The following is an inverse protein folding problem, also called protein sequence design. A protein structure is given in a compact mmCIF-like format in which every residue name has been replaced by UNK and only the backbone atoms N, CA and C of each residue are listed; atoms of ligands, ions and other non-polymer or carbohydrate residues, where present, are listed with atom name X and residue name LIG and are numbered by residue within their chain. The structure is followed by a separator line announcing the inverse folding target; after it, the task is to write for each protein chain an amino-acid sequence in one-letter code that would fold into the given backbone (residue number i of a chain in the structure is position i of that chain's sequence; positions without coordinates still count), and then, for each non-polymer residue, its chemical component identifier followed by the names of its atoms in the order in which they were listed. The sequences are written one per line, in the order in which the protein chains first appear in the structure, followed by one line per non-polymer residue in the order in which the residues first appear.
data_IF_000590466812
#
_entry.id   IF_000590466812
#
_cell.length_a   1.000
_cell.length_b   1.000
_cell.length_c   1.000
_cell.angle_alpha   90.00
_cell.angle_beta   90.00
_cell.angle_gamma   90.00
#
_symmetry.space_group_name_H-M   'P 1'
#
loop_
_entity.id
_entity.type
_entity.pdbx_description
1 polymer ?
#
# COMPACT_ATOMS: atom_id res chain seq x y z
N UNK A 1 -8.32 6.44 -13.45
CA UNK A 1 -7.33 5.52 -13.15
C UNK A 1 -7.25 6.41 -11.68
N UNK A 2 -6.56 4.80 -10.93
CA UNK A 2 -6.87 5.28 -9.24
C UNK A 2 -5.14 5.11 -9.09
N UNK A 3 -4.64 5.70 -8.56
CA UNK A 3 -3.18 5.58 -7.71
C UNK A 3 -3.60 5.08 -6.34
N UNK A 4 -3.35 3.22 -6.06
CA UNK A 4 -3.15 3.46 -4.86
C UNK A 4 -1.96 3.00 -4.56
N UNK A 5 -2.05 3.56 -2.70
CA UNK A 5 -0.32 3.60 -2.30
C UNK A 5 -1.33 2.80 -0.59
N UNK A 6 -0.44 2.14 -0.53
CA UNK A 6 -0.60 1.06 0.20
C UNK A 6 0.52 0.68 1.35
N UNK A 7 0.68 0.95 2.83
CA UNK A 7 1.69 0.93 3.63
C UNK A 7 1.29 -0.38 4.27
N UNK A 8 2.48 -1.32 4.34
CA UNK A 8 1.82 -2.67 4.93
C UNK A 8 3.36 -3.01 5.91
N UNK A 9 2.64 -4.36 6.21
CA UNK A 9 3.71 -4.86 6.92
C UNK A 9 4.84 -5.47 5.68
N UNK A 10 6.17 -5.80 6.12
CA UNK A 10 6.84 -6.01 5.66
C UNK A 10 6.69 -7.92 4.88
N UNK A 11 6.53 -8.39 6.24
CA UNK A 11 5.69 -10.17 6.03
C UNK A 11 4.39 -9.95 5.09
N UNK A 12 3.91 -9.20 4.78
CA UNK A 12 2.56 -9.28 4.49
C UNK A 12 2.95 -9.01 2.61
N UNK A 13 3.94 -8.52 2.35
CA UNK A 13 4.54 -8.27 1.07
C UNK A 13 4.42 -9.14 -0.55
N UNK A 14 4.72 -10.23 -0.05
CA UNK A 14 4.49 -11.65 -0.65
C UNK A 14 3.21 -12.27 -0.47
N UNK A 15 2.61 -11.92 -0.11
CA UNK A 15 1.04 -12.32 -0.26
C UNK A 15 0.07 -11.26 -1.27
N UNK A 16 0.47 -10.06 -0.94
CA UNK A 16 -0.41 -8.95 -1.53
C UNK A 16 0.21 -9.22 -3.16
N UNK A 17 1.35 -9.06 -3.33
CA UNK A 17 1.88 -9.05 -4.44
C UNK A 17 1.58 -10.58 -5.11
N UNK A 18 1.51 -11.85 -5.13
CA UNK A 18 0.85 -12.51 -5.46
C UNK A 18 -0.62 -12.44 -6.08
N UNK A 19 -1.54 -11.82 -4.98
CA UNK A 19 -2.73 -11.35 -4.87
C UNK A 19 -2.71 -10.56 -6.03
N UNK A 20 -2.35 -9.54 -6.13
CA UNK A 20 -2.50 -8.50 -7.19
C UNK A 20 -2.08 -9.28 -8.48
N UNK A 21 -0.79 -9.99 -8.81
CA UNK A 21 -0.47 -10.77 -9.91
C UNK A 21 -1.66 -11.94 -10.33
N UNK A 22 -2.71 -12.35 -9.60
CA UNK A 22 -3.06 -13.11 -9.78
C UNK A 22 -4.45 -12.69 -10.44
N UNK A 23 -5.34 -11.47 -10.11
CA UNK A 23 -5.92 -10.55 -10.61
C UNK A 23 -5.16 -9.76 -11.77
N UNK A 24 -4.13 -9.86 -12.13
CA UNK A 24 -4.26 -9.57 -13.23
C UNK A 24 -3.59 -8.08 -12.91
N UNK A 25 -2.99 -7.35 -12.04
CA UNK A 25 -2.17 -6.38 -11.40
C UNK A 25 -0.90 -6.32 -11.46
N UNK A 26 -0.43 -6.94 -12.11
CA UNK A 26 1.14 -7.28 -11.79
C UNK A 26 2.32 -6.21 -11.45
N UNK A 27 2.00 -4.81 -12.23
CA UNK A 27 2.55 -3.77 -12.39
C UNK A 27 2.80 -2.85 -10.89
N UNK A 28 3.30 -3.18 -10.02
CA UNK A 28 3.21 -2.46 -8.51
C UNK A 28 4.69 -2.13 -8.74
N UNK A 29 5.23 -1.40 -7.63
CA UNK A 29 6.34 -0.34 -6.92
C UNK A 29 6.66 -0.71 -5.74
N UNK A 30 7.42 -1.51 -5.27
CA UNK A 30 7.40 -1.33 -3.49
C UNK A 30 8.63 -0.69 -3.12
N UNK A 31 8.13 0.05 -2.11
CA UNK A 31 9.52 1.14 -1.51
C UNK A 31 9.15 0.67 0.01
N UNK A 32 10.64 0.49 0.89
CA UNK A 32 10.57 0.86 1.67
C UNK A 32 10.52 2.00 2.69
N UNK A 33 9.94 1.36 3.93
CA UNK A 33 9.95 3.09 3.96
C UNK A 33 10.07 3.14 5.59
N UNK A 34 9.98 3.79 6.60
CA UNK A 34 9.51 3.95 8.38
C UNK A 34 8.57 5.20 8.10
N UNK A 35 7.80 4.10 9.47
CA UNK A 35 6.67 5.02 10.09
C UNK A 35 6.64 5.10 11.02
N UNK A 36 5.89 5.89 11.88
CA UNK A 36 5.31 6.15 13.33
C UNK A 36 3.25 5.74 13.48
N UNK A 37 3.44 5.23 14.41
CA UNK A 37 1.83 5.15 14.22
C UNK A 37 1.40 5.11 15.73
N UNK A 38 0.19 4.92 16.29
CA UNK A 38 -0.11 4.87 17.41
C UNK A 38 -0.42 3.54 18.12
N UNK A 39 1.09 2.98 18.41
CA UNK A 39 1.29 1.74 19.18
C UNK A 39 1.58 2.24 20.63
N UNK A 40 0.63 1.02 21.53
CA UNK A 40 1.20 1.58 23.03
C UNK A 40 2.09 0.41 22.80
N UNK A 41 3.46 0.97 23.19
CA UNK A 41 4.39 0.36 23.53
C UNK A 41 4.86 -0.52 24.94
N UNK A 42 5.51 -0.87 25.48
CA UNK A 42 5.99 -1.43 26.70
C UNK A 42 6.03 -0.29 27.77
N UNK A 43 6.40 1.07 27.22
CA UNK A 43 7.33 2.14 27.51
C UNK A 43 6.06 3.18 28.04
N UNK A 44 5.05 2.97 27.15
CA UNK A 44 3.60 4.03 27.55
C UNK A 44 3.28 3.43 28.58
N UNK A 45 3.04 2.67 29.01
CA UNK A 45 2.43 2.21 30.24
C UNK A 45 2.93 2.51 31.38
N UNK A 46 4.42 2.45 31.60
CA UNK A 46 5.44 2.98 32.48
C UNK A 46 5.65 4.60 32.87
N UNK A 47 5.66 5.82 31.68
CA UNK A 47 5.98 6.71 32.07
C UNK A 47 4.59 7.62 31.77
N UNK A 48 3.19 6.92 31.52
CA UNK A 48 2.39 7.89 31.78
C UNK A 48 1.48 9.28 30.63
N UNK A 49 3.08 9.45 29.84
CA UNK A 49 2.54 10.52 29.28
C UNK A 49 4.26 10.72 27.95
N UNK A 50 4.46 9.65 28.03
CA UNK A 50 5.80 9.87 27.36
C UNK A 50 5.04 9.04 25.81
N UNK A 51 4.36 9.33 25.06
CA UNK A 51 4.73 8.49 23.62
C UNK A 51 5.92 8.68 22.78
N UNK A 52 6.71 7.58 23.15
CA UNK A 52 7.69 7.35 22.00
C UNK A 52 7.26 6.47 21.09
N UNK A 53 7.34 7.73 19.70
CA UNK A 53 6.90 7.74 18.40
C UNK A 53 8.24 6.78 17.94
N UNK A 54 7.80 5.86 18.25
CA UNK A 54 9.38 4.92 17.06
C UNK A 54 8.94 4.30 15.69
N UNK A 55 10.09 4.37 14.95
CA UNK A 55 9.92 4.14 13.76
C UNK A 55 10.27 2.77 13.21
N UNK A 56 8.78 2.39 12.30
CA UNK A 56 8.90 1.23 12.49
C UNK A 56 8.90 0.73 10.68
N UNK A 57 9.78 -0.13 10.23
CA UNK A 57 10.37 -0.71 9.07
C UNK A 57 8.45 -0.98 7.99
N UNK A 58 8.11 -0.44 7.13
CA UNK A 58 7.15 -0.81 6.18
C UNK A 58 7.25 -1.02 5.25
N UNK A 59 6.66 -1.63 4.59
CA UNK A 59 6.92 -1.06 2.66
C UNK A 59 5.62 -0.46 2.45
N UNK A 60 5.60 0.25 1.06
CA UNK A 60 5.22 1.04 0.52
C UNK A 60 4.35 0.55 -0.68
N UNK A 61 3.48 -0.07 -1.31
CA UNK A 61 3.23 -0.63 -2.69
C UNK A 61 2.36 0.33 -2.92
N UNK A 62 3.19 0.73 -4.41
CA UNK A 62 2.12 1.35 -5.13
C UNK A 62 1.84 1.17 -6.53
N UNK A 63 0.72 0.96 -6.70
CA UNK A 63 0.21 0.29 -8.18
C UNK A 63 -1.22 1.45 -8.97
N UNK A 64 -1.10 1.95 -10.38
CA UNK A 64 -1.94 2.51 -11.02
C UNK A 64 -3.25 1.35 -11.47
N UNK A 65 -4.36 1.98 -11.41
CA UNK A 65 -5.42 1.13 -11.64
C UNK A 65 -6.59 1.74 -12.34
N UNK A 66 -7.19 0.61 -13.36
CA UNK A 66 -8.33 1.55 -14.10
C UNK A 66 -9.63 1.51 -12.77
N UNK A 67 -10.25 2.47 -13.01
CA UNK A 67 -11.64 2.60 -11.93
C UNK A 67 -11.92 1.27 -11.68
N UNK A 68 -12.55 0.28 -12.87
CA UNK A 68 -13.14 -0.91 -12.55
C UNK A 68 -12.48 -1.50 -11.86
N UNK A 69 -11.16 -1.59 -11.82
CA UNK A 69 -10.11 -2.44 -11.05
C UNK A 69 -9.57 -1.67 -9.46
N UNK A 70 -10.37 -0.70 -9.29
CA UNK A 70 -10.47 0.15 -8.00
C UNK A 70 -10.54 -1.42 -6.70
N UNK A 71 -11.47 -1.46 -6.50
CA UNK A 71 -12.38 -2.16 -5.51
C UNK A 71 -11.67 -3.61 -5.12
N UNK A 72 -11.29 -4.22 -6.74
CA UNK A 72 -10.49 -5.75 -6.63
C UNK A 72 -9.45 -5.36 -5.93
N UNK A 73 -8.45 -4.41 -6.31
CA UNK A 73 -7.17 -3.54 -6.09
C UNK A 73 -7.42 -3.92 -4.46
N UNK A 74 -7.92 -2.90 -4.05
CA UNK A 74 -7.90 -2.88 -2.32
C UNK A 74 -8.55 -4.13 -1.66
N UNK A 75 -9.36 -4.59 -2.13
CA UNK A 75 -9.44 -5.70 -1.08
C UNK A 75 -9.05 -6.98 -1.40
N UNK A 76 -8.13 -6.98 -2.35
CA UNK A 76 -6.89 -7.67 -2.33
C UNK A 76 -5.74 -7.09 -1.10
N UNK A 77 -5.41 -6.35 -0.83
CA UNK A 77 -4.17 -5.48 -0.16
C UNK A 77 -4.92 -5.84 0.96
N UNK A 78 -6.92 -6.02 0.93
CA UNK A 78 -7.14 -5.59 2.74
C UNK A 78 -7.00 -6.94 3.26
N UNK A 79 -7.32 -8.21 1.97
CA UNK A 79 -7.76 -9.43 2.80
C UNK A 79 -5.72 -10.18 2.99
N UNK A 80 -5.29 -9.43 1.75
CA UNK A 80 -3.55 -10.02 2.46
C UNK A 80 -2.64 -9.52 3.48
N UNK A 81 -3.36 -8.00 3.67
CA UNK A 81 -2.27 -7.52 4.60
C UNK A 81 -3.05 -7.43 6.06
N UNK A 82 -3.85 -7.62 6.12
CA UNK A 82 -4.75 -7.03 7.30
C UNK A 82 -4.36 -8.47 8.55
N UNK A 83 -4.21 -7.91 9.94
CA UNK A 83 -3.93 -8.76 10.75
C UNK A 83 -5.69 -8.49 12.41
N UNK A 84 -6.11 -7.73 11.68
CA UNK A 84 -6.75 -6.64 12.54
C UNK A 84 -6.26 -7.02 13.81
N UNK A 85 -5.35 -5.92 13.48
CA UNK A 85 -4.27 -5.25 14.43
C UNK A 85 -3.84 -4.06 14.07
N UNK A 86 -3.40 -3.00 15.45
CA UNK A 86 -3.09 -1.47 15.40
C UNK A 86 -1.66 -1.95 14.38
N UNK A 87 -1.13 -0.96 13.44
CA UNK A 87 -0.32 -1.22 13.04
C UNK A 87 -0.11 -1.83 11.22
N UNK A 88 -1.31 -2.35 11.21
CA UNK A 88 -1.71 -2.92 9.73
C UNK A 88 -1.43 -2.32 8.51
N UNK A 89 -1.73 -1.13 8.89
CA UNK A 89 -1.32 0.43 7.62
C UNK A 89 -2.35 0.60 7.33
N UNK A 90 -2.19 1.37 6.10
CA UNK A 90 -3.39 2.46 5.29
C UNK A 90 -3.19 2.20 4.02
N UNK A 91 -4.13 2.53 3.40
CA UNK A 91 -4.07 2.57 2.21
C UNK A 91 -4.56 3.84 1.62
N UNK A 92 -3.84 4.59 0.53
CA UNK A 92 -4.78 6.10 0.12
C UNK A 92 -4.54 5.90 -1.18
N UNK A 93 -6.39 6.66 -1.63
CA UNK A 93 -6.48 6.56 -2.81
C UNK A 93 -6.14 7.90 -3.65
N UNK A 94 -5.40 8.01 -4.87
CA UNK A 94 -5.73 9.49 -5.35
C UNK A 94 -6.19 9.05 -6.46
N UNK A 95 -6.89 10.52 -7.55
CA UNK A 95 -7.24 10.31 -9.10
C UNK A 95 -5.96 10.65 -9.80
N UNK A 96 -5.60 9.75 -11.06
CA UNK A 96 -4.14 9.89 -11.75
C UNK A 96 -5.34 11.09 -13.38
N UNK A 97 -5.06 11.77 -13.49
CA UNK A 97 -4.55 12.47 -14.11
C UNK A 97 -4.61 12.08 -16.08
N UNK A 98 -3.26 11.42 -15.98
CA UNK A 98 -3.12 10.97 -16.92
C UNK A 98 -1.67 9.89 -16.52
N UNK A 99 -1.58 9.02 -17.72
CA UNK A 99 -0.31 8.20 -17.75
C UNK A 99 -0.27 7.88 -18.85
N UNK A 100 1.69 7.92 -18.84
CA UNK A 100 1.87 8.24 -20.12
C UNK A 100 2.95 6.94 -19.92
N UNK A 101 3.06 5.67 -21.16
CA UNK A 101 4.37 4.91 -21.31
C UNK A 101 5.70 5.38 -21.86
N UNK A 102 6.53 4.79 -20.95
CA UNK A 102 7.85 6.09 -21.94
C UNK A 102 8.30 4.96 -23.30
N UNK A 103 7.80 3.80 -23.41
CA UNK A 103 8.34 3.46 -24.31
C UNK A 103 7.66 3.69 -25.40
N UNK A 104 6.39 3.97 -25.41
CA UNK A 104 5.82 4.02 -26.45
C UNK A 104 4.90 5.67 -26.93
N UNK A 105 5.13 6.03 -25.40
CA UNK A 105 4.10 7.62 -25.53
C UNK A 105 2.94 7.61 -25.56
N UNK A 106 2.42 5.99 -25.23
CA UNK A 106 0.88 5.80 -25.51
C UNK A 106 0.27 6.54 -23.97
N UNK A 107 -0.69 7.18 -23.83
CA UNK A 107 -1.40 8.04 -22.32
C UNK A 107 -3.11 7.07 -22.13
N UNK A 108 -3.29 7.88 -21.39
CA UNK A 108 -4.57 7.24 -20.46
C UNK A 108 -4.53 5.35 -20.07
N UNK A 109 -5.75 5.20 -19.79
CA UNK A 109 -5.92 3.73 -19.74
C UNK A 109 -5.28 2.58 -20.58
N UNK A 110 -4.51 2.99 -21.86
CA UNK A 110 -3.79 1.95 -22.47
C UNK A 110 -2.36 2.04 -21.79
N UNK A 111 -1.95 3.11 -21.48
CA UNK A 111 -0.47 3.44 -20.81
C UNK A 111 -0.23 2.41 -19.24
N UNK A 112 -1.32 1.91 -19.09
CA UNK A 112 -0.77 1.17 -17.55
C UNK A 112 -1.39 -0.10 -17.48
N UNK A 113 -1.72 -0.56 -19.23
CA UNK A 113 -2.09 -1.76 -19.65
C UNK A 113 -0.62 -2.83 -19.51
#
# INVERSE_FOLDING_TARGET
MKKVEAIIRPSKLKAVQRGLKEAEIPCITVIPVKGTGLQKSYSERYRGTEQSMILQTRVMIICVVSDVNLDTCTDIILNNASENQVGDGKIFIYDVQDAIRIRTGTRGKEAIL
#
